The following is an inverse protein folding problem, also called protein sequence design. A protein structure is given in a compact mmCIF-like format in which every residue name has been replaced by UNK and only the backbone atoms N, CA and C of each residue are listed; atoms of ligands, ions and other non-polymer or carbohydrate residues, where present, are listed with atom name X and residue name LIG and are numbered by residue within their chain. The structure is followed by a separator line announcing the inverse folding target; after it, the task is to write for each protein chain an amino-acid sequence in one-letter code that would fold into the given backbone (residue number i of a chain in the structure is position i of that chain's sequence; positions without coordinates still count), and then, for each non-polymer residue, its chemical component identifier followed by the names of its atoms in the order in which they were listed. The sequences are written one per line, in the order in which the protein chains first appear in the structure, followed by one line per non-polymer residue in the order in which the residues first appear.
data_IF_772429892951
#
_entry.id   IF_772429892951
#
_cell.length_a   1.000
_cell.length_b   1.000
_cell.length_c   1.000
_cell.angle_alpha   90.00
_cell.angle_beta   90.00
_cell.angle_gamma   90.00
#
_symmetry.space_group_name_H-M   'P 1'
#
loop_
_entity.id
_entity.type
_entity.pdbx_description
1 polymer ?
#
# COMPACT_ATOMS: atom_id res chain seq x y z
N UNK A 1 -15.50 2.18 6.60
CA UNK A 1 -15.00 3.67 6.28
C UNK A 1 -14.85 3.39 4.69
N UNK A 2 -14.76 4.54 4.42
CA UNK A 2 -14.67 4.45 2.62
C UNK A 2 -12.81 4.52 2.74
N UNK A 3 -12.22 3.92 1.67
CA UNK A 3 -10.58 3.82 1.41
C UNK A 3 -10.00 5.36 1.04
N UNK A 4 -9.12 5.86 1.80
CA UNK A 4 -8.82 7.22 1.52
C UNK A 4 -7.67 7.29 1.06
N UNK A 5 -7.04 5.95 1.01
CA UNK A 5 -5.77 5.84 0.17
C UNK A 5 -5.92 4.88 -1.03
N UNK A 6 -5.38 4.81 -1.88
CA UNK A 6 -5.31 3.82 -3.05
C UNK A 6 -3.63 3.83 -3.71
N UNK A 7 -2.89 2.88 -4.31
CA UNK A 7 -1.51 3.44 -5.33
C UNK A 7 -1.87 1.64 -6.06
N UNK A 8 -0.50 1.73 -6.56
CA UNK A 8 -0.08 0.41 -7.69
C UNK A 8 1.36 0.32 -7.12
N UNK A 9 1.62 -0.99 -6.93
CA UNK A 9 3.19 -1.52 -6.97
C UNK A 9 3.64 -2.13 -8.02
N UNK A 10 4.36 -1.60 -9.24
CA UNK A 10 4.37 -1.75 -10.25
C UNK A 10 6.08 -3.02 -10.28
N UNK A 11 5.66 -3.84 -10.94
CA UNK A 11 6.93 -4.91 -11.25
C UNK A 11 7.02 -6.14 -10.32
N UNK A 12 5.49 -6.19 -9.56
CA UNK A 12 5.31 -6.97 -8.32
C UNK A 12 4.16 -7.76 -8.40
N UNK A 13 4.62 -9.34 -9.12
CA UNK A 13 3.71 -10.14 -9.24
C UNK A 13 3.08 -10.64 -8.30
N UNK A 14 3.75 -10.61 -7.01
CA UNK A 14 2.99 -11.23 -5.51
C UNK A 14 2.93 -10.23 -4.79
N UNK A 15 1.91 -9.99 -4.34
CA UNK A 15 2.22 -9.25 -2.81
C UNK A 15 2.78 -9.64 -1.68
N UNK A 16 3.20 -11.54 -1.28
CA UNK A 16 3.81 -12.08 0.01
C UNK A 16 4.62 -11.49 0.06
N UNK A 17 5.80 -11.43 -0.98
CA UNK A 17 7.37 -10.82 -0.37
C UNK A 17 7.55 -9.18 0.15
N UNK A 18 6.03 -8.34 -0.50
CA UNK A 18 6.17 -7.52 0.40
C UNK A 18 5.42 -7.63 1.72
N UNK A 19 4.34 -7.95 2.20
CA UNK A 19 3.96 -8.38 3.23
C UNK A 19 4.66 -9.40 4.31
N UNK A 20 5.34 -9.55 3.67
CA UNK A 20 6.50 -9.79 4.75
C UNK A 20 7.46 -9.21 4.82
N UNK A 21 7.88 -8.05 4.74
CA UNK A 21 8.49 -6.88 5.05
C UNK A 21 8.05 -5.96 5.53
N UNK A 22 6.68 -5.86 5.30
CA UNK A 22 5.77 -5.23 6.45
C UNK A 22 5.98 -6.15 7.86
N UNK A 23 5.58 -6.87 7.95
CA UNK A 23 5.57 -8.02 8.76
C UNK A 23 6.96 -7.87 9.81
N UNK A 24 8.19 -7.89 8.85
CA UNK A 24 9.72 -7.40 9.57
C UNK A 24 10.01 -6.06 10.43
N UNK A 25 8.98 -4.85 9.36
CA UNK A 25 8.45 -3.64 10.36
C UNK A 25 8.17 -3.07 11.27
N UNK A 26 7.46 -4.53 11.97
CA UNK A 26 6.61 -4.41 12.58
C UNK A 26 5.08 -3.80 12.34
N UNK A 27 4.65 -4.62 11.60
CA UNK A 27 3.45 -4.29 10.87
C UNK A 27 2.56 -5.24 10.94
N UNK A 28 1.20 -5.29 11.40
CA UNK A 28 0.43 -6.47 11.35
C UNK A 28 0.19 -7.13 10.14
N UNK A 29 0.46 -8.42 9.93
CA UNK A 29 -0.10 -9.17 8.11
C UNK A 29 -1.00 -9.71 8.65
N UNK A 30 -1.93 -10.54 7.32
CA UNK A 30 -2.85 -11.12 7.30
C UNK A 30 -3.43 -11.69 5.94
N UNK A 31 -3.07 -12.83 5.91
CA UNK A 31 -3.93 -13.09 4.35
C UNK A 31 -5.21 -12.93 4.32
N UNK A 32 -5.63 -12.19 2.88
CA UNK A 32 -6.96 -11.71 3.30
C UNK A 32 -7.46 -12.91 2.03
N UNK A 33 -7.18 -12.99 0.90
CA UNK A 33 -7.39 -14.05 -0.14
C UNK A 33 -6.13 -14.92 -0.25
N UNK A 34 -6.47 -15.66 -1.23
CA UNK A 34 -5.64 -16.59 -1.99
C UNK A 34 -4.35 -16.24 -2.45
N UNK A 35 -4.46 -14.58 -2.73
CA UNK A 35 -2.77 -14.03 -3.01
C UNK A 35 -2.70 -12.71 -2.48
N UNK A 36 -3.98 -12.48 -1.97
CA UNK A 36 -4.19 -11.17 -1.54
C UNK A 36 -3.48 -11.30 0.55
N UNK A 37 -3.07 -9.85 0.53
CA UNK A 37 -2.81 -9.54 2.04
C UNK A 37 -3.01 -8.24 2.63
N UNK A 38 -3.60 -8.16 4.00
CA UNK A 38 -3.60 -6.96 4.58
C UNK A 38 -3.08 -6.50 5.53
N UNK A 39 -1.75 -5.66 5.43
CA UNK A 39 -1.19 -5.25 6.70
C UNK A 39 -1.54 -3.57 7.33
N UNK A 40 -1.24 -3.70 8.02
CA UNK A 40 -1.70 -2.94 9.49
C UNK A 40 -1.17 -2.08 10.19
N UNK A 41 -1.17 -1.25 10.70
CA UNK A 41 -0.53 -0.70 11.72
C UNK A 41 -1.92 0.61 12.81
N UNK A 42 -1.21 1.04 13.59
CA UNK A 42 -1.86 2.00 14.33
C UNK A 42 -2.87 3.57 13.74
N UNK A 43 -2.08 3.48 12.32
CA UNK A 43 -2.17 4.96 11.86
C UNK A 43 -2.83 4.57 10.28
N UNK A 44 -2.39 2.79 9.96
CA UNK A 44 -2.84 2.57 8.51
C UNK A 44 -3.23 1.40 8.55
N UNK A 45 -4.26 0.87 7.62
CA UNK A 45 -4.74 -0.88 6.96
C UNK A 45 -4.91 -0.79 5.71
N UNK A 46 -4.34 -1.39 4.58
CA UNK A 46 -4.49 -1.49 3.52
C UNK A 46 -4.12 -2.78 3.15
N UNK A 47 -4.79 -3.28 2.22
CA UNK A 47 -4.73 -4.49 1.42
C UNK A 47 -3.95 -4.47 -0.03
N UNK A 48 -3.33 -5.28 0.07
CA UNK A 48 -2.30 -5.59 -1.15
C UNK A 48 -3.15 -6.87 -2.24
N UNK A 49 -3.42 -6.34 -3.05
CA UNK A 49 -3.51 -7.43 -4.43
C UNK A 49 -3.26 -7.74 -5.32
N UNK A 50 -2.46 -8.23 -5.53
CA UNK A 50 -1.56 -9.06 -7.12
C UNK A 50 -3.00 -8.68 -8.55
N UNK A 51 -2.51 -8.23 -9.17
CA UNK A 51 -3.04 -7.91 -10.56
C UNK A 51 -2.28 -9.35 -11.88
N UNK A 52 -2.81 -9.16 -12.56
CA UNK A 52 -2.46 -10.39 -13.84
C UNK A 52 -1.20 -9.24 -14.98
N UNK A 53 -1.21 -7.92 -14.70
CA UNK A 53 -0.75 -7.20 -15.32
C UNK A 53 0.91 -7.21 -14.07
N UNK A 54 1.51 -8.01 -13.84
CA UNK A 54 2.58 -7.71 -12.84
C UNK A 54 2.82 -6.36 -12.11
N UNK A 55 1.26 -6.21 -11.46
CA UNK A 55 1.73 -5.24 -10.63
C UNK A 55 0.77 -5.43 -9.19
N UNK A 56 0.45 -4.70 -8.06
CA UNK A 56 -0.15 -5.02 -6.92
C UNK A 56 -0.78 -3.96 -6.77
N UNK A 57 -2.16 -3.83 -6.72
CA UNK A 57 -3.18 -3.04 -5.84
C UNK A 57 -2.87 -2.63 -4.61
N UNK A 58 -3.04 -1.56 -4.34
CA UNK A 58 -3.00 -1.02 -2.29
C UNK A 58 -4.32 -0.08 -2.46
N UNK A 59 -4.92 -0.63 -1.70
CA UNK A 59 -6.13 0.30 -1.02
C UNK A 59 -6.59 -0.26 0.09
N UNK A 60 -6.88 1.21 0.73
CA UNK A 60 -7.26 0.87 2.45
C UNK A 60 -7.14 2.10 2.98
N UNK A 61 -7.02 2.64 4.35
CA UNK A 61 -7.45 3.61 4.93
C UNK A 61 -5.88 4.04 5.73
N UNK A 62 -5.41 5.02 5.45
CA UNK A 62 -4.35 5.88 6.42
C UNK A 62 -4.40 7.10 7.12
N UNK A 63 -4.05 7.34 8.02
CA UNK A 63 -3.97 8.72 8.81
C UNK A 63 -3.35 9.69 7.20
N UNK A 64 -4.19 11.00 7.15
CA UNK A 64 -3.65 11.88 5.89
C UNK A 64 -2.17 12.80 6.74
N UNK A 65 -2.28 13.07 7.91
CA UNK A 65 -0.87 13.47 8.28
C UNK A 65 0.42 12.17 8.04
N UNK A 66 0.17 11.08 8.05
CA UNK A 66 1.66 10.03 7.76
C UNK A 66 1.59 9.29 6.27
N UNK A 67 1.17 9.97 5.46
CA UNK A 67 0.92 9.49 3.70
C UNK A 67 2.36 9.14 3.22
N UNK A 68 3.25 10.23 3.63
CA UNK A 68 4.86 10.27 3.22
C UNK A 68 5.00 9.37 4.03
N UNK A 69 5.10 8.67 5.50
CA UNK A 69 5.59 7.45 6.27
C UNK A 69 4.81 6.32 5.37
N UNK A 70 3.82 6.21 4.71
CA UNK A 70 3.51 5.58 4.23
C UNK A 70 4.47 4.90 2.67
N UNK A 71 4.52 5.60 1.91
CA UNK A 71 5.86 6.52 0.95
C UNK A 71 7.04 5.76 1.36
N UNK A 72 7.50 6.01 2.46
CA UNK A 72 8.58 5.46 2.53
C UNK A 72 8.85 4.31 3.08
N UNK A 73 7.76 3.74 3.77
CA UNK A 73 7.97 2.38 4.14
C UNK A 73 7.89 1.63 3.27
N UNK A 74 6.88 1.69 1.64
CA UNK A 74 7.04 0.86 0.89
C UNK A 74 8.04 0.98 0.05
N UNK A 75 9.15 2.04 0.27
CA UNK A 75 10.13 2.23 -0.50
C UNK A 75 11.52 1.00 0.45
N UNK A 76 11.09 1.03 2.09
CA UNK A 76 11.98 -0.05 2.43
C UNK A 76 11.27 -1.23 2.56
N UNK A 77 10.08 -1.60 1.82
CA UNK A 77 8.96 -2.82 1.34
C UNK A 77 9.98 -3.08 0.07
N UNK A 78 10.72 -2.61 -0.77
CA UNK A 78 11.48 -2.68 -1.90
C UNK A 78 10.39 -2.69 -2.89
N UNK A 79 9.35 -1.53 -2.99
CA UNK A 79 8.64 -0.71 -4.29
C UNK A 79 9.48 0.04 -4.34
N UNK A 80 9.87 -0.22 -5.39
CA UNK A 80 11.07 0.67 -6.07
C UNK A 80 10.21 1.64 -7.06
N UNK A 81 9.20 1.34 -8.25
CA UNK A 81 8.13 1.68 -8.63
C UNK A 81 6.90 1.93 -8.72
N UNK A 82 6.22 2.56 -7.78
CA UNK A 82 4.71 2.89 -7.45
C UNK A 82 4.01 4.38 -7.69
N UNK A 83 2.95 4.22 -7.65
CA UNK A 83 1.87 5.47 -7.76
C UNK A 83 1.02 5.41 -6.19
N UNK A 84 0.89 6.25 -5.69
CA UNK A 84 0.04 6.45 -4.64
C UNK A 84 -0.81 7.85 -3.97
N UNK A 85 -2.13 7.66 -3.69
CA UNK A 85 -3.08 8.48 -4.18
C UNK A 85 -3.77 8.88 -2.74
N UNK A 86 -3.86 9.64 -1.94
CA UNK A 86 -4.69 10.27 -1.06
C UNK A 86 -6.22 10.85 -1.46
N UNK A 87 -6.92 10.79 -0.60
CA UNK A 87 -8.23 11.47 -1.28
C UNK A 87 -8.84 12.08 0.21
N UNK A 88 -9.55 12.98 0.31
CA UNK A 88 -10.40 12.91 1.42
C UNK A 88 -11.97 12.49 1.18
N UNK A 89 -12.51 13.18 2.19
CA UNK A 89 -14.12 11.78 2.17
C UNK A 89 -14.68 12.42 1.20
N UNK A 90 -14.59 13.67 0.35
CA UNK A 90 -15.59 13.98 -1.01
C UNK A 90 -14.36 12.94 -1.93
N UNK A 91 -13.89 12.39 -1.93
CA UNK A 91 -13.35 11.55 -3.13
C UNK A 91 -12.30 12.54 -4.04
N UNK A 92 -12.31 13.64 -2.83
CA UNK A 92 -11.09 14.74 -3.75
C UNK A 92 -9.61 14.40 -3.69
N UNK A 93 -8.52 14.78 -4.85
CA UNK A 93 -6.99 14.37 -4.23
C UNK A 93 -6.50 15.31 -3.56
N UNK A 94 -6.33 15.02 -2.20
CA UNK A 94 -5.67 15.71 -1.74
C UNK A 94 -3.76 15.93 -2.10
N UNK A 95 -3.39 14.74 -1.95
CA UNK A 95 -1.98 14.80 -2.35
C UNK A 95 -1.21 12.87 -3.49
N UNK A 96 -0.54 13.22 -3.98
CA UNK A 96 0.07 12.09 -5.05
C UNK A 96 2.07 11.84 -4.36
N UNK A 97 2.43 10.46 -4.42
CA UNK A 97 3.29 10.24 -4.05
C UNK A 97 4.00 9.27 -5.50
N UNK A 98 4.91 9.30 -6.57
CA UNK A 98 5.08 8.63 -7.35
C UNK A 98 6.63 8.36 -7.20
N UNK A 99 7.27 7.22 -7.66
CA UNK A 99 8.62 6.69 -7.74
C UNK A 99 8.52 6.32 -8.87
N UNK A 100 10.03 6.32 -9.66
CA UNK A 100 10.38 5.54 -10.80
C UNK A 100 11.40 5.35 -10.43
N UNK A 101 11.49 3.71 -10.65
CA UNK A 101 12.84 3.12 -10.56
C UNK A 101 14.50 3.50 -11.23
#
# INVERSE_FOLDING_TARGET
MSNNVCGTLHGHRDAAPIAERFERLGWSTRSSSWEGYEVGTTWCEVELEPTDDKAVLLNGVVDPSRFDDLAAVLTRCGATTYTLELYDENDCLLREARREG
#
